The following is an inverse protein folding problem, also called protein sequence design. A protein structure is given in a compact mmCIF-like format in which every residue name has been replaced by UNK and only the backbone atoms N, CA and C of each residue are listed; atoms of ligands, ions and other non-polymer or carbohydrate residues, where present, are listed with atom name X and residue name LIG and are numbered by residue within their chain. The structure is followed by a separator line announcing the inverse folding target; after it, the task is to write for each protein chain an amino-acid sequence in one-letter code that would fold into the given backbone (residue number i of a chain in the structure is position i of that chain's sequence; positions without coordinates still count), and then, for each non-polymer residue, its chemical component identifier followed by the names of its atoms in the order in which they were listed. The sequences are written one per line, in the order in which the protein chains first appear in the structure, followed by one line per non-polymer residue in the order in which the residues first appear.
data_IF_054648082050
#
_entry.id   IF_054648082050
#
_cell.length_a   1.000
_cell.length_b   1.000
_cell.length_c   1.000
_cell.angle_alpha   90.00
_cell.angle_beta   90.00
_cell.angle_gamma   90.00
#
_symmetry.space_group_name_H-M   'P 1'
#
loop_
_entity.id
_entity.type
_entity.pdbx_description
1 polymer ?
#
# COMPACT_ATOMS: atom_id res chain seq x y z
N UNK A 1 36.18 -40.36 -73.09
CA UNK A 1 35.19 -39.56 -72.70
C UNK A 1 33.99 -39.94 -71.34
N UNK A 2 33.35 -41.35 -71.33
CA UNK A 2 32.50 -41.40 -70.22
C UNK A 2 33.14 -41.46 -68.96
N UNK A 3 34.51 -41.86 -68.55
CA UNK A 3 34.76 -41.83 -67.39
C UNK A 3 35.00 -40.06 -67.23
N UNK A 4 35.43 -39.46 -67.96
CA UNK A 4 35.83 -38.37 -67.58
C UNK A 4 34.96 -37.67 -67.30
N UNK A 5 33.68 -37.58 -68.15
CA UNK A 5 32.45 -37.11 -67.34
C UNK A 5 31.84 -37.95 -66.41
N UNK A 6 32.12 -38.80 -65.56
CA UNK A 6 31.28 -39.37 -64.44
C UNK A 6 32.28 -38.55 -62.79
N UNK A 7 33.87 -38.58 -63.43
CA UNK A 7 35.12 -37.91 -62.27
C UNK A 7 34.47 -36.60 -61.80
N UNK A 8 34.14 -36.02 -63.24
CA UNK A 8 33.30 -34.60 -63.44
C UNK A 8 32.07 -34.63 -62.47
N UNK A 9 31.00 -35.25 -62.88
CA UNK A 9 30.12 -35.45 -62.42
C UNK A 9 29.85 -35.75 -60.92
N UNK A 10 31.22 -36.75 -60.19
CA UNK A 10 31.27 -36.54 -58.65
C UNK A 10 31.94 -35.37 -58.23
N UNK A 11 32.62 -35.01 -59.28
CA UNK A 11 33.51 -34.16 -58.59
C UNK A 11 32.16 -32.67 -58.28
N UNK A 12 31.99 -32.15 -58.70
CA UNK A 12 30.21 -31.39 -58.61
C UNK A 12 29.32 -31.99 -57.34
N UNK A 13 29.22 -32.53 -57.18
CA UNK A 13 28.08 -33.29 -55.96
C UNK A 13 29.13 -33.31 -54.46
N UNK A 14 30.39 -33.48 -55.10
CA UNK A 14 31.54 -33.46 -53.53
C UNK A 14 31.41 -31.72 -53.19
N UNK A 15 31.39 -31.39 -54.46
CA UNK A 15 31.66 -29.63 -53.79
C UNK A 15 29.95 -29.02 -53.47
N UNK A 16 29.30 -29.69 -53.97
CA UNK A 16 27.90 -28.94 -53.54
C UNK A 16 27.39 -29.18 -51.47
N UNK A 17 27.91 -30.23 -51.69
CA UNK A 17 27.81 -30.93 -50.06
C UNK A 17 29.20 -30.24 -49.58
N UNK A 18 29.66 -29.82 -49.86
CA UNK A 18 31.44 -28.98 -49.01
C UNK A 18 30.14 -27.72 -49.03
N UNK A 19 29.99 -26.91 -49.77
CA UNK A 19 29.27 -25.51 -49.68
C UNK A 19 27.80 -25.53 -48.74
N UNK A 20 27.07 -26.67 -48.65
CA UNK A 20 26.45 -27.35 -48.06
C UNK A 20 26.54 -27.47 -46.35
N UNK A 21 27.67 -28.12 -45.94
CA UNK A 21 28.53 -28.32 -44.87
C UNK A 21 28.41 -26.78 -44.62
N UNK A 22 29.50 -26.14 -44.82
CA UNK A 22 29.73 -24.58 -44.61
C UNK A 22 28.55 -23.89 -44.33
N UNK A 23 27.68 -23.97 -45.64
CA UNK A 23 26.40 -22.93 -44.34
C UNK A 23 25.58 -23.67 -43.25
N UNK A 24 25.66 -25.22 -43.26
CA UNK A 24 25.39 -25.56 -42.29
C UNK A 24 26.23 -25.46 -40.94
N UNK A 25 27.41 -25.44 -41.08
CA UNK A 25 28.37 -24.69 -39.80
C UNK A 25 28.35 -23.04 -39.41
N UNK A 26 27.88 -22.74 -40.64
CA UNK A 26 27.82 -20.79 -40.12
C UNK A 26 26.42 -20.68 -39.40
N UNK A 27 25.11 -21.79 -39.74
CA UNK A 27 23.94 -21.72 -39.05
C UNK A 27 24.22 -22.02 -37.58
N UNK A 28 24.75 -22.88 -37.23
CA UNK A 28 25.05 -23.60 -36.21
C UNK A 28 25.56 -22.81 -35.15
N UNK A 29 26.36 -22.23 -35.43
CA UNK A 29 27.23 -20.95 -34.98
C UNK A 29 26.40 -20.08 -34.11
N UNK A 30 25.57 -19.59 -35.35
CA UNK A 30 24.85 -18.44 -35.18
C UNK A 30 23.79 -19.04 -34.17
N UNK A 31 23.28 -20.57 -34.08
CA UNK A 31 22.67 -20.86 -33.36
C UNK A 31 23.41 -21.15 -31.88
N UNK A 32 24.54 -21.42 -31.95
CA UNK A 32 25.18 -21.32 -30.78
C UNK A 32 25.13 -19.97 -29.84
N UNK A 33 25.59 -19.09 -30.68
CA UNK A 33 25.23 -17.88 -29.98
C UNK A 33 24.24 -17.09 -29.39
N UNK A 34 23.08 -17.36 -30.38
CA UNK A 34 21.81 -17.41 -29.61
C UNK A 34 21.77 -17.84 -28.67
N UNK A 35 21.80 -19.17 -28.43
CA UNK A 35 21.23 -19.92 -27.16
C UNK A 35 22.68 -19.78 -25.87
N UNK A 36 23.42 -19.40 -26.26
CA UNK A 36 24.22 -18.68 -25.37
C UNK A 36 24.20 -17.33 -24.98
N UNK A 37 23.30 -16.34 -25.48
CA UNK A 37 22.64 -14.99 -25.21
C UNK A 37 21.37 -15.51 -24.25
N UNK A 38 20.87 -16.54 -24.81
CA UNK A 38 19.34 -16.87 -23.87
C UNK A 38 19.66 -17.44 -22.55
N UNK A 39 20.74 -17.90 -22.30
CA UNK A 39 21.51 -18.38 -21.44
C UNK A 39 21.62 -17.64 -20.39
N UNK A 40 22.39 -16.30 -20.72
CA UNK A 40 23.35 -15.41 -20.36
C UNK A 40 22.05 -14.72 -19.69
N UNK A 41 20.70 -14.14 -20.48
CA UNK A 41 19.67 -13.19 -20.13
C UNK A 41 18.47 -13.89 -19.15
N UNK A 42 18.57 -15.40 -19.42
CA UNK A 42 17.90 -16.04 -18.06
C UNK A 42 18.60 -15.93 -16.92
N UNK A 43 19.87 -16.06 -16.62
CA UNK A 43 20.49 -16.02 -15.37
C UNK A 43 20.74 -14.74 -14.99
N UNK A 44 21.18 -13.61 -15.68
CA UNK A 44 20.48 -11.99 -15.38
C UNK A 44 19.36 -11.43 -15.02
N UNK A 45 18.37 -12.64 -15.46
CA UNK A 45 16.83 -12.18 -14.64
C UNK A 45 17.04 -12.87 -13.67
N UNK A 46 16.78 -14.28 -13.76
CA UNK A 46 16.94 -15.35 -12.38
C UNK A 46 17.77 -14.27 -11.18
N UNK A 47 19.29 -14.13 -11.38
CA UNK A 47 20.12 -13.79 -10.07
C UNK A 47 20.06 -12.09 -9.74
N UNK A 48 19.72 -11.52 -10.73
CA UNK A 48 19.62 -9.94 -10.50
C UNK A 48 18.11 -9.39 -10.68
N UNK A 49 17.29 -9.70 -11.83
CA UNK A 49 16.38 -8.68 -11.59
C UNK A 49 14.87 -9.15 -10.98
N UNK A 50 15.11 -10.97 -10.71
CA UNK A 50 13.84 -11.60 -9.80
C UNK A 50 14.55 -10.78 -8.56
N UNK A 51 15.44 -11.19 -7.44
CA UNK A 51 15.55 -10.54 -6.78
C UNK A 51 15.21 -9.02 -6.43
N UNK A 52 16.03 -8.13 -7.53
CA UNK A 52 15.61 -6.57 -7.27
C UNK A 52 14.24 -6.56 -7.25
N UNK A 53 13.38 -7.32 -7.83
CA UNK A 53 11.50 -6.82 -7.83
C UNK A 53 11.27 -7.52 -6.63
N UNK A 54 11.62 -8.35 -6.30
CA UNK A 54 11.46 -8.89 -4.51
C UNK A 54 11.30 -7.90 -3.94
N UNK A 55 12.53 -7.44 -3.57
CA UNK A 55 13.05 -5.94 -2.75
C UNK A 55 12.18 -4.83 -3.28
N UNK A 56 11.79 -4.63 -4.28
CA UNK A 56 10.97 -3.55 -4.48
C UNK A 56 9.30 -4.36 -3.96
N UNK A 57 9.12 -5.72 -4.04
CA UNK A 57 7.54 -6.06 -3.59
C UNK A 57 7.30 -5.48 -2.26
N UNK A 58 8.87 -6.12 -1.52
CA UNK A 58 8.91 -5.83 0.15
C UNK A 58 9.09 -4.06 0.70
N UNK A 59 9.71 -3.03 -0.36
CA UNK A 59 9.24 -1.69 0.22
C UNK A 59 8.08 -1.55 -0.03
N UNK A 60 7.42 -1.89 -1.30
CA UNK A 60 5.93 -1.63 -1.40
C UNK A 60 5.11 -1.84 -0.16
N UNK A 61 4.82 -3.14 0.44
CA UNK A 61 4.83 -3.62 1.56
C UNK A 61 4.17 -2.82 2.93
N UNK A 62 5.95 -2.13 2.87
CA UNK A 62 6.08 -1.55 4.10
C UNK A 62 5.65 -0.10 3.84
N UNK A 63 5.31 -0.04 2.67
CA UNK A 63 4.17 1.63 2.05
C UNK A 63 3.10 0.84 2.52
N UNK A 64 2.23 0.06 1.96
CA UNK A 64 0.98 -0.35 2.62
C UNK A 64 0.54 -0.10 4.04
N UNK A 65 1.22 -1.21 4.58
CA UNK A 65 1.20 -1.18 6.17
C UNK A 65 1.42 -0.02 6.80
N UNK A 66 1.96 1.10 6.37
CA UNK A 66 1.70 2.64 6.66
C UNK A 66 0.75 2.97 6.41
N UNK A 67 0.21 3.08 5.44
CA UNK A 67 -1.83 3.07 4.41
C UNK A 67 -2.87 2.73 5.48
N UNK A 68 -2.14 1.54 5.47
CA UNK A 68 -3.37 0.91 6.79
C UNK A 68 -3.25 1.54 8.19
N UNK A 69 -2.13 2.23 8.83
CA UNK A 69 -2.50 2.70 10.43
C UNK A 69 -2.82 3.80 9.81
N UNK A 70 -2.67 4.65 9.11
CA UNK A 70 -2.96 5.71 8.44
C UNK A 70 -4.79 5.42 8.79
N UNK A 71 -5.23 4.58 7.45
CA UNK A 71 -6.63 4.27 7.74
C UNK A 71 -7.23 4.56 9.29
N UNK A 72 -6.09 3.39 9.68
CA UNK A 72 -7.11 3.06 11.27
C UNK A 72 -6.91 4.04 12.01
N UNK A 73 -5.49 5.20 11.86
CA UNK A 73 -5.67 6.56 13.01
C UNK A 73 -7.26 7.40 12.73
N UNK A 74 -7.47 7.30 11.29
CA UNK A 74 -8.29 8.26 10.54
C UNK A 74 -9.92 7.66 10.98
N UNK A 75 -9.86 6.41 10.74
CA UNK A 75 -11.36 5.63 11.55
C UNK A 75 -11.86 5.72 13.31
N UNK A 76 -10.21 5.74 13.85
CA UNK A 76 -10.46 5.96 15.41
C UNK A 76 -10.89 7.32 15.78
N UNK A 77 -9.69 8.47 14.80
CA UNK A 77 -10.31 10.04 15.29
C UNK A 77 -11.76 9.99 15.09
N UNK A 78 -12.25 9.86 13.50
CA UNK A 78 -13.82 9.89 13.36
C UNK A 78 -14.60 9.37 14.55
N UNK A 79 -14.42 8.00 15.13
CA UNK A 79 -15.55 7.79 16.06
C UNK A 79 -15.65 8.77 16.87
N UNK A 80 -14.38 8.86 17.64
CA UNK A 80 -13.96 10.34 18.71
C UNK A 80 -14.75 11.37 18.52
N UNK A 81 -15.16 11.88 17.54
CA UNK A 81 -15.39 13.09 16.47
C UNK A 81 -16.91 13.28 16.67
N UNK A 82 -17.50 11.97 16.04
CA UNK A 82 -18.89 11.16 16.52
C UNK A 82 -19.36 11.38 17.65
N UNK A 83 -18.57 10.72 18.64
CA UNK A 83 -19.07 10.80 19.94
C UNK A 83 -18.81 12.02 20.71
N UNK A 84 -18.15 13.03 20.40
CA UNK A 84 -18.24 14.20 21.07
C UNK A 84 -19.62 15.14 19.89
N UNK A 85 -20.25 14.52 19.19
CA UNK A 85 -20.89 15.26 18.37
C UNK A 85 -22.16 14.75 19.34
N UNK A 86 -22.41 13.54 19.28
CA UNK A 86 -23.11 12.70 20.12
C UNK A 86 -23.88 13.23 21.57
N UNK A 87 -22.73 13.99 22.26
CA UNK A 87 -22.84 14.55 23.85
C UNK A 87 -22.54 15.88 23.55
N UNK A 88 -22.49 16.58 22.73
CA UNK A 88 -22.89 17.56 22.41
C UNK A 88 -24.38 18.10 22.33
N UNK A 89 -24.86 17.03 21.22
CA UNK A 89 -26.15 17.31 20.98
C UNK A 89 -27.29 16.89 22.02
N UNK A 90 -27.00 15.68 22.65
CA UNK A 90 -27.80 15.93 24.35
C UNK A 90 -27.42 16.66 25.17
N UNK A 91 -26.49 16.85 25.02
CA UNK A 91 -26.00 18.58 26.56
C UNK A 91 -26.85 19.61 26.01
N UNK A 92 -27.34 19.77 24.48
CA UNK A 92 -27.98 20.86 23.99
C UNK A 92 -29.48 20.34 24.57
N UNK A 93 -30.08 19.52 24.14
CA UNK A 93 -31.38 18.89 23.95
C UNK A 93 -31.66 19.38 25.54
N UNK A 94 -30.80 18.77 27.07
CA UNK A 94 -31.01 18.49 27.93
C UNK A 94 -31.54 19.76 28.55
N UNK A 95 -29.89 20.85 28.58
CA UNK A 95 -30.06 22.02 28.91
C UNK A 95 -30.96 23.30 28.30
N UNK A 96 -31.11 23.21 26.92
CA UNK A 96 -31.82 23.47 26.44
C UNK A 96 -34.00 23.54 26.65
N UNK A 97 -33.75 22.21 27.18
CA UNK A 97 -34.79 21.82 27.31
C UNK A 97 -35.29 22.67 29.14
N UNK A 98 -34.41 22.27 30.08
CA UNK A 98 -34.48 22.46 31.28
C UNK A 98 -34.34 24.17 31.29
N UNK A 99 -33.73 25.20 30.38
CA UNK A 99 -33.90 26.60 30.80
C UNK A 99 -35.12 27.07 30.21
N UNK A 100 -35.84 25.92 29.17
CA UNK A 100 -37.29 26.35 28.62
C UNK A 100 -38.08 26.11 30.12
N UNK A 101 -38.02 24.62 30.54
CA UNK A 101 -38.81 24.43 32.10
C UNK A 101 -38.73 25.44 32.98
N UNK A 102 -37.44 25.93 33.33
CA UNK A 102 -37.31 26.52 34.50
C UNK A 102 -37.87 28.32 34.34
N UNK A 103 -37.65 28.72 32.84
CA UNK A 103 -38.63 29.93 32.21
C UNK A 103 -40.16 29.64 32.56
N UNK A 104 -40.26 28.81 32.07
CA UNK A 104 -41.96 28.48 32.84
C UNK A 104 -42.36 28.01 33.81
N UNK A 105 -41.40 28.05 34.45
CA UNK A 105 -41.67 27.33 36.13
C UNK A 105 -41.52 29.44 37.08
N UNK A 106 -40.46 30.00 36.26
CA UNK A 106 -40.60 31.37 36.84
C UNK A 106 -42.20 32.34 36.13
N UNK A 107 -42.79 31.83 35.39
CA UNK A 107 -43.93 32.42 34.61
C UNK A 107 -44.84 31.88 35.52
N UNK A 108 -44.67 30.88 36.95
CA UNK A 108 -46.08 30.52 37.71
C UNK A 108 -45.91 31.11 38.78
N UNK A 109 -46.10 32.42 38.78
CA UNK A 109 -46.59 33.45 40.46
C UNK A 109 -47.49 32.91 41.24
N UNK A 110 -47.22 31.74 41.73
CA UNK A 110 -47.97 30.81 42.81
C UNK A 110 -46.71 30.42 43.82
N UNK A 111 -46.60 30.95 45.20
CA UNK A 111 -45.28 29.84 45.92
C UNK A 111 -46.03 29.03 46.56
N UNK A 112 -46.18 27.84 46.76
CA UNK A 112 -46.36 27.26 48.26
C UNK A 112 -44.70 27.25 48.78
N UNK A 113 -44.20 26.87 50.38
CA UNK A 113 -43.45 26.54 50.84
C UNK A 113 -42.51 25.30 51.15
N UNK A 114 -41.40 25.92 51.06
CA UNK A 114 -40.03 24.68 51.10
C UNK A 114 -41.04 23.83 52.20
N UNK A 115 -40.08 22.33 51.92
CA UNK A 115 -39.73 21.24 52.55
C UNK A 115 -40.06 19.86 51.63
N UNK A 116 -38.97 19.72 51.03
CA UNK A 116 -38.35 18.13 50.76
C UNK A 116 -37.12 18.18 50.33
N UNK A 117 -36.21 17.42 50.84
CA UNK A 117 -35.07 16.95 50.84
C UNK A 117 -34.81 15.96 48.92
N UNK A 118 -34.96 16.59 48.10
CA UNK A 118 -33.90 15.94 47.17
C UNK A 118 -32.66 16.34 46.81
N UNK A 119 -31.96 15.32 46.86
CA UNK A 119 -30.09 15.09 46.38
C UNK A 119 -29.96 15.18 45.18
N UNK A 120 -29.24 16.23 44.77
CA UNK A 120 -28.72 16.48 43.67
C UNK A 120 -28.39 14.96 42.78
N UNK A 121 -29.14 14.33 42.00
CA UNK A 121 -28.23 13.47 40.83
C UNK A 121 -27.38 13.92 40.71
N UNK A 122 -26.67 13.27 40.12
CA UNK A 122 -25.30 13.49 40.54
C UNK A 122 -24.93 14.04 38.37
N UNK A 123 -24.73 15.41 38.46
CA UNK A 123 -24.40 16.11 37.31
C UNK A 123 -23.56 14.97 36.03
N UNK A 124 -24.32 14.49 35.28
CA UNK A 124 -23.28 13.63 34.55
C UNK A 124 -21.60 14.37 34.32
N UNK A 125 -20.26 13.52 34.79
CA UNK A 125 -19.45 13.71 35.06
C UNK A 125 -19.24 14.16 33.40
N UNK A 126 -19.04 15.17 32.79
CA UNK A 126 -18.22 15.35 31.94
C UNK A 126 -16.79 15.12 31.82
N UNK A 127 -16.89 14.34 30.63
CA UNK A 127 -15.16 13.40 30.17
C UNK A 127 -14.10 14.22 29.24
N UNK A 128 -12.99 14.80 29.49
CA UNK A 128 -12.50 15.63 28.16
C UNK A 128 -12.30 14.97 27.38
N UNK A 129 -12.81 15.41 26.02
CA UNK A 129 -12.27 14.56 25.06
C UNK A 129 -11.12 13.99 24.87
N UNK A 130 -10.41 13.21 24.62
CA UNK A 130 -9.24 12.62 24.12
C UNK A 130 -8.49 13.53 23.37
N UNK A 131 -7.43 14.22 23.42
CA UNK A 131 -7.06 14.64 22.65
C UNK A 131 -5.47 13.77 21.87
N UNK A 132 -5.13 14.14 20.44
CA UNK A 132 -4.33 12.98 19.63
C UNK A 132 -2.85 13.80 19.37
N UNK A 133 -1.77 13.50 19.72
CA UNK A 133 -0.94 13.83 18.84
C UNK A 133 -0.51 13.25 17.96
N UNK A 134 -0.09 13.82 16.74
CA UNK A 134 0.00 12.77 15.31
C UNK A 134 1.34 12.20 15.28
N UNK A 135 2.69 12.55 16.65
CA UNK A 135 3.76 12.02 17.13
C UNK A 135 3.58 10.54 18.02
N UNK A 136 2.40 10.51 18.65
CA UNK A 136 2.27 9.08 19.47
C UNK A 136 2.06 7.99 18.47
N UNK A 137 1.46 8.36 17.63
CA UNK A 137 1.06 7.20 16.67
C UNK A 137 1.89 6.63 14.84
N UNK A 138 2.41 8.15 14.80
CA UNK A 138 3.51 7.81 13.69
C UNK A 138 4.69 8.63 13.86
N UNK A 139 5.65 7.61 14.99
CA UNK A 139 6.75 7.95 15.14
C UNK A 139 7.73 8.55 13.95
N UNK A 140 8.38 9.50 14.21
CA UNK A 140 9.13 9.79 13.37
C UNK A 140 10.72 9.34 13.48
N UNK A 141 10.84 8.09 12.89
CA UNK A 141 12.30 7.25 12.72
C UNK A 141 12.17 7.83 11.07
N UNK A 142 13.36 8.41 11.13
CA UNK A 142 14.21 9.41 10.05
C UNK A 142 14.80 7.88 10.00
N UNK A 143 14.57 6.64 9.12
CA UNK A 143 15.71 6.63 8.20
C UNK A 143 15.91 6.96 6.73
N UNK A 144 15.99 7.86 6.66
CA UNK A 144 16.27 8.66 5.24
C UNK A 144 17.21 7.77 4.82
N UNK A 145 17.82 6.92 4.25
CA UNK A 145 19.07 6.40 3.22
C UNK A 145 18.99 7.63 2.24
N UNK A 146 20.20 8.26 2.47
CA UNK A 146 20.60 9.63 1.88
C UNK A 146 20.46 9.03 0.49
N UNK A 147 19.87 9.93 -0.59
CA UNK A 147 19.96 9.21 -2.20
C UNK A 147 21.42 9.66 -2.47
N UNK A 148 22.03 8.90 -2.24
CA UNK A 148 23.48 8.42 -3.21
C UNK A 148 23.23 8.61 -4.81
N UNK A 149 23.32 9.83 -5.35
CA UNK A 149 23.19 9.75 -6.59
C UNK A 149 24.43 8.88 -7.13
N UNK A 150 24.55 8.15 -7.79
CA UNK A 150 25.61 7.80 -8.73
C UNK A 150 25.29 7.18 -10.07
#
# INVERSE_FOLDING_TARGET
MRLCACVFSSSLQVKEVEETVEELLERLEEFCGMTDQIRSDTSQILDETIPLIKDKVMEMNHIYAKVDKLEAFVKMVAHHVSSLEEQVLEAEKTHGTFLNTVCKLFQCTAIPSLKNRHHPSAAPSYDLPKLYRTEDFFPMNYVGTKYQNH
#
